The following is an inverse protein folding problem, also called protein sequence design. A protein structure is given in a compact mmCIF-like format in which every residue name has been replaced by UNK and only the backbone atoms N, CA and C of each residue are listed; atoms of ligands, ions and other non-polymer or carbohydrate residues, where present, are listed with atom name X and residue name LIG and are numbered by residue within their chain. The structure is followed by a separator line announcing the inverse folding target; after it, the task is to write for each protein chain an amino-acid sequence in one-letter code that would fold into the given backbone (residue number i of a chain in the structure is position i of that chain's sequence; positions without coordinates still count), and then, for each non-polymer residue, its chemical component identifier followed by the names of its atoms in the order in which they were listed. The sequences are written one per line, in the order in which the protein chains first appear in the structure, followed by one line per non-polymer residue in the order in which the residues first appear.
data_IF_804070501496
#
_entry.id   IF_804070501496
#
_cell.length_a   1.000
_cell.length_b   1.000
_cell.length_c   1.000
_cell.angle_alpha   90.00
_cell.angle_beta   90.00
_cell.angle_gamma   90.00
#
_symmetry.space_group_name_H-M   'P 1'
#
loop_
_entity.id
_entity.type
_entity.pdbx_description
1 polymer ?
#
# COMPACT_ATOMS: atom_id res chain seq x y z
N UNK A 1 30.76 26.17 -16.58
CA UNK A 1 29.35 25.53 -16.62
C UNK A 1 28.96 24.86 -15.20
N UNK A 2 28.57 25.31 -13.96
CA UNK A 2 28.37 25.09 -12.49
C UNK A 2 27.83 23.87 -12.99
N UNK A 3 28.33 22.78 -11.51
CA UNK A 3 27.79 22.00 -11.24
C UNK A 3 27.63 21.12 -9.98
N UNK A 4 25.92 21.29 -10.56
CA UNK A 4 25.00 21.34 -9.06
C UNK A 4 23.63 20.22 -9.25
N UNK A 5 23.75 19.30 -9.85
CA UNK A 5 23.16 18.46 -10.42
C UNK A 5 23.29 16.78 -9.39
N UNK A 6 24.27 16.90 -8.60
CA UNK A 6 24.13 15.45 -8.00
C UNK A 6 23.30 15.44 -6.34
N UNK A 7 22.75 16.69 -6.24
CA UNK A 7 22.53 16.44 -4.99
C UNK A 7 20.90 16.17 -4.62
N UNK A 8 19.89 16.40 -5.61
CA UNK A 8 18.71 15.95 -5.62
C UNK A 8 18.67 14.67 -6.32
N UNK A 9 18.89 13.83 -6.45
CA UNK A 9 18.81 12.11 -6.33
C UNK A 9 19.00 11.70 -5.25
N UNK A 10 20.16 12.10 -4.26
CA UNK A 10 20.49 11.25 -2.97
C UNK A 10 19.34 11.44 -1.71
N UNK A 11 18.54 12.61 -1.93
CA UNK A 11 17.63 13.12 -0.74
C UNK A 11 16.14 12.15 -1.66
N UNK A 12 15.71 11.87 -2.57
CA UNK A 12 15.26 11.19 -3.11
C UNK A 12 15.01 9.83 -2.61
N UNK A 13 16.12 9.34 -2.75
CA UNK A 13 16.42 7.84 -2.80
C UNK A 13 16.62 7.55 -1.10
N UNK A 14 17.29 7.86 -0.32
CA UNK A 14 16.85 8.20 1.11
C UNK A 14 15.36 8.59 1.63
N UNK A 15 14.69 8.67 1.15
CA UNK A 15 13.28 9.38 1.33
C UNK A 15 12.29 8.05 0.89
N UNK A 16 12.59 7.72 -0.07
CA UNK A 16 11.85 6.72 -0.80
C UNK A 16 11.72 5.17 0.32
N UNK A 17 13.43 5.23 0.70
CA UNK A 17 13.30 3.68 2.03
C UNK A 17 13.20 4.08 2.56
N UNK A 18 12.92 5.05 3.76
CA UNK A 18 12.24 5.68 5.16
C UNK A 18 10.55 5.62 4.40
N UNK A 19 10.04 5.59 3.32
CA UNK A 19 8.98 5.27 2.83
C UNK A 19 8.04 3.56 3.30
N UNK A 20 9.28 3.01 2.17
CA UNK A 20 9.54 2.18 2.21
C UNK A 20 9.35 1.17 3.92
N UNK A 21 10.30 1.84 4.76
CA UNK A 21 10.29 1.10 6.21
C UNK A 21 9.04 1.51 7.00
N UNK A 22 8.14 2.75 6.60
CA UNK A 22 7.38 2.68 7.11
C UNK A 22 5.92 2.22 6.50
N UNK A 23 5.95 1.72 5.50
CA UNK A 23 5.12 0.76 4.71
C UNK A 23 4.87 -0.47 5.77
N UNK A 24 6.34 -1.09 5.73
CA UNK A 24 6.65 -2.29 6.99
C UNK A 24 5.90 -2.13 8.30
N UNK A 25 6.36 -0.96 8.65
CA UNK A 25 6.09 -0.96 10.32
C UNK A 25 4.34 -0.50 10.38
N UNK A 26 3.29 0.02 9.29
CA UNK A 26 2.47 -0.14 9.28
C UNK A 26 1.76 -1.17 9.01
N UNK A 27 2.43 -2.12 8.49
CA UNK A 27 1.35 -3.42 7.97
C UNK A 27 1.79 -4.40 9.34
N UNK A 28 2.87 -4.54 10.22
CA UNK A 28 2.99 -5.14 11.55
C UNK A 28 1.99 -4.55 12.26
N UNK A 29 1.79 -3.35 12.34
CA UNK A 29 0.84 -2.85 13.48
C UNK A 29 -0.44 -3.62 12.87
N UNK A 30 -0.59 -3.04 11.76
CA UNK A 30 -1.99 -3.26 11.29
C UNK A 30 -2.44 -4.84 11.43
N UNK A 31 -1.31 -5.72 10.92
CA UNK A 31 -1.74 -7.38 11.36
C UNK A 31 -1.80 -7.59 12.78
N UNK A 32 -1.27 -7.05 13.61
CA UNK A 32 -0.93 -6.97 15.45
C UNK A 32 -2.30 -6.80 15.85
N UNK A 33 -2.81 -5.56 15.09
CA UNK A 33 -4.42 -4.76 15.44
C UNK A 33 -5.43 -6.17 14.52
N UNK A 34 -5.26 -6.98 14.07
CA UNK A 34 -6.13 -7.47 13.21
C UNK A 34 -6.99 -6.42 12.25
N UNK A 35 -6.50 -5.35 11.77
CA UNK A 35 -7.07 -4.12 10.83
C UNK A 35 -6.72 -4.30 9.63
N UNK A 36 -6.28 -5.42 9.19
CA UNK A 36 -6.20 -5.79 7.91
C UNK A 36 -6.88 -6.35 7.18
N UNK A 37 -7.40 -5.96 5.94
CA UNK A 37 -8.23 -7.32 4.79
C UNK A 37 -6.91 -7.67 3.68
N UNK A 38 -7.16 -8.62 3.12
CA UNK A 38 -5.98 -9.21 1.71
C UNK A 38 -7.17 -9.33 1.15
N UNK A 39 -6.57 -9.87 0.30
CA UNK A 39 -7.44 -10.17 -1.39
C UNK A 39 -7.91 -9.31 -2.32
N UNK A 40 -8.20 -9.45 -3.50
CA UNK A 40 -8.79 -8.40 -4.15
C UNK A 40 -10.34 -8.48 -4.12
N UNK A 41 -10.44 -9.09 -3.83
CA UNK A 41 -12.37 -9.84 -3.38
C UNK A 41 -12.79 -8.96 -2.30
N UNK A 42 -12.14 -9.36 -1.26
CA UNK A 42 -12.38 -9.03 0.02
C UNK A 42 -12.11 -7.50 -0.05
N UNK A 43 -11.14 -7.14 -0.47
CA UNK A 43 -11.13 -5.22 -0.49
C UNK A 43 -12.09 -4.43 -1.49
N UNK A 44 -12.55 -5.29 -2.60
CA UNK A 44 -13.79 -4.61 -3.32
C UNK A 44 -15.07 -4.53 -2.16
N UNK A 45 -15.27 -5.82 -1.64
CA UNK A 45 -16.30 -5.89 -0.78
C UNK A 45 -16.57 -4.99 0.52
N UNK A 46 -15.28 -4.92 1.20
CA UNK A 46 -15.23 -3.99 2.09
C UNK A 46 -15.41 -2.24 1.63
N UNK A 47 -14.88 -1.70 0.60
CA UNK A 47 -14.93 -0.80 0.27
C UNK A 47 -16.32 -0.28 -0.46
N UNK A 48 -17.16 -1.58 -1.14
CA UNK A 48 -18.19 -0.94 -1.02
C UNK A 48 -19.23 -1.18 0.30
N UNK A 49 -18.83 -1.53 1.20
CA UNK A 49 -19.86 -1.43 2.77
C UNK A 49 -19.26 -0.43 3.32
N UNK A 50 -18.14 -0.22 3.90
CA UNK A 50 -17.49 0.65 4.80
C UNK A 50 -16.20 1.26 4.33
N UNK A 51 -16.48 1.94 2.90
CA UNK A 51 -14.83 2.82 2.53
C UNK A 51 -14.62 4.11 3.70
N UNK A 52 -15.40 4.44 4.44
CA UNK A 52 -14.29 5.58 5.70
C UNK A 52 -13.65 5.00 6.38
N UNK A 53 -14.13 4.20 6.65
CA UNK A 53 -12.53 3.22 7.58
C UNK A 53 -11.27 2.54 6.72
N UNK A 54 -11.64 2.87 5.84
CA UNK A 54 -10.25 2.48 4.98
C UNK A 54 -9.13 3.61 4.77
N UNK A 55 -8.28 3.13 5.67
CA UNK A 55 -6.90 4.49 5.38
C UNK A 55 -6.18 4.48 4.14
N UNK A 56 -5.58 3.09 3.87
CA UNK A 56 -4.55 2.90 3.01
C UNK A 56 -5.20 1.56 2.05
N UNK A 57 -4.81 1.45 0.45
CA UNK A 57 -4.89 0.19 0.27
C UNK A 57 -3.75 0.56 -1.10
N UNK A 58 -2.91 -1.11 -0.90
CA UNK A 58 -1.58 -1.64 -1.61
C UNK A 58 -2.25 -2.75 -2.58
N UNK A 59 -1.77 -1.96 -3.55
CA UNK A 59 -2.00 -3.18 -4.93
C UNK A 59 -0.41 -3.76 -5.01
N UNK A 60 -0.60 -5.30 -5.37
CA UNK A 60 0.76 -6.21 -5.67
C UNK A 60 0.63 -6.92 -6.57
N UNK A 61 1.44 -6.40 -8.02
CA UNK A 61 1.45 -7.65 -9.15
C UNK A 61 2.57 -7.72 -9.41
N UNK A 62 3.06 -8.98 -9.94
CA UNK A 62 4.27 -8.67 -10.43
C UNK A 62 3.93 -9.17 -12.01
N UNK A 63 4.80 -9.48 -13.29
CA UNK A 63 5.08 -9.66 -14.33
C UNK A 63 3.99 -10.69 -15.16
N UNK A 64 4.04 -11.47 -14.35
CA UNK A 64 2.60 -12.34 -14.44
C UNK A 64 1.29 -11.91 -14.01
N UNK A 65 1.33 -11.43 -13.16
CA UNK A 65 -0.28 -11.09 -13.23
C UNK A 65 -0.75 -9.56 -14.59
N UNK A 66 0.21 -9.13 -14.97
CA UNK A 66 0.13 -8.72 -16.20
C UNK A 66 -0.76 -8.87 -17.08
N UNK A 67 -0.65 -10.34 -16.98
CA UNK A 67 -1.10 -11.04 -18.32
C UNK A 67 -3.10 -11.76 -18.17
N UNK A 68 -2.92 -11.33 -16.52
CA UNK A 68 -4.48 -12.00 -16.13
C UNK A 68 -5.68 -10.47 -16.19
N UNK A 69 -6.37 -10.55 -17.21
CA UNK A 69 -7.02 -9.40 -17.61
C UNK A 69 -8.38 -8.99 -16.73
N UNK A 70 -8.54 -10.59 -15.74
CA UNK A 70 -10.14 -10.06 -14.58
C UNK A 70 -8.75 -9.44 -13.65
N UNK A 71 -7.96 -9.30 -13.54
CA UNK A 71 -7.13 -9.03 -11.88
C UNK A 71 -6.89 -7.48 -12.38
N UNK A 72 -6.64 -6.95 -13.66
CA UNK A 72 -5.97 -5.84 -14.38
C UNK A 72 -7.47 -4.73 -13.96
N UNK A 73 -8.63 -5.76 -14.40
CA UNK A 73 -10.18 -4.94 -14.39
C UNK A 73 -10.06 -4.43 -13.07
N UNK A 74 -9.97 -5.19 -12.38
CA UNK A 74 -10.51 -5.54 -10.80
C UNK A 74 -9.19 -4.47 -9.97
N UNK A 75 -8.09 -4.09 -10.11
CA UNK A 75 -7.23 -3.23 -10.27
C UNK A 75 -7.90 -1.96 -10.41
N UNK A 76 -8.09 -1.57 -11.90
CA UNK A 76 -8.47 -0.36 -12.51
C UNK A 76 -9.43 -0.37 -11.81
N UNK A 77 -10.70 -1.07 -11.10
CA UNK A 77 -11.74 -0.56 -10.31
C UNK A 77 -11.83 -0.18 -9.16
N UNK A 78 -10.58 -0.84 -8.51
CA UNK A 78 -10.33 -0.54 -7.28
C UNK A 78 -9.49 0.84 -6.54
N UNK A 79 -8.78 0.84 -8.07
CA UNK A 79 -7.66 2.42 -8.07
C UNK A 79 -9.11 3.73 -8.34
N UNK A 80 -9.69 3.25 -9.43
CA UNK A 80 -11.07 4.33 -9.38
C UNK A 80 -11.71 4.83 -8.84
N UNK A 81 -12.54 3.72 -7.60
CA UNK A 81 -13.12 4.12 -6.36
C UNK A 81 -12.28 4.79 -5.23
N UNK A 82 -11.15 3.79 -4.65
CA UNK A 82 -9.74 4.62 -4.28
C UNK A 82 -9.73 6.21 -4.11
N UNK A 83 -9.32 6.74 -5.54
CA UNK A 83 -8.96 7.85 -6.04
C UNK A 83 -10.63 9.00 -6.05
N UNK A 84 -11.79 8.16 -6.20
CA UNK A 84 -12.82 8.67 -5.98
C UNK A 84 -13.10 9.41 -4.46
N UNK A 85 -12.66 8.23 -3.85
CA UNK A 85 -12.95 8.46 -2.16
C UNK A 85 -11.95 9.04 -1.07
N UNK A 86 -11.22 9.59 -2.13
CA UNK A 86 -10.05 10.07 -1.10
C UNK A 86 -9.16 9.21 -0.57
N UNK A 87 -9.25 7.85 -0.89
CA UNK A 87 -8.69 6.81 0.16
C UNK A 87 -7.05 6.77 -0.67
N UNK A 88 -6.50 6.63 0.26
CA UNK A 88 -4.64 6.68 -0.16
C UNK A 88 -4.52 5.36 -0.57
N UNK A 89 -4.15 5.25 -1.53
CA UNK A 89 -3.91 3.83 -2.71
C UNK A 89 -2.04 3.83 -3.56
N UNK A 90 -1.36 2.65 -3.16
CA UNK A 90 -0.19 2.60 -3.47
C UNK A 90 -0.02 1.53 -4.21
N UNK A 91 1.50 0.61 -5.16
CA UNK A 91 1.57 -0.23 -5.49
C UNK A 91 3.01 -0.72 -4.97
N UNK A 92 3.07 -1.86 -4.93
CA UNK A 92 4.40 -2.46 -3.82
C UNK A 92 4.66 -3.07 -5.62
N UNK A 93 5.98 -2.96 -5.47
CA UNK A 93 7.18 -3.67 -6.99
C UNK A 93 7.67 -4.83 -6.56
N UNK A 94 7.59 -5.45 -5.64
CA UNK A 94 8.09 -6.85 -4.89
C UNK A 94 7.08 -7.27 -3.91
N UNK A 95 6.06 -8.00 -4.61
CA UNK A 95 4.85 -8.67 -3.93
C UNK A 95 4.94 -9.70 -3.45
N UNK A 96 6.47 -10.17 -3.32
CA UNK A 96 6.99 -11.50 -2.74
C UNK A 96 7.17 -11.49 -1.40
N UNK A 97 7.75 -9.93 -1.45
CA UNK A 97 8.32 -9.31 -0.30
C UNK A 97 7.06 -8.63 1.16
N UNK A 98 6.19 -8.45 0.40
CA UNK A 98 4.53 -8.15 1.07
C UNK A 98 4.24 -9.40 1.48
N UNK A 99 4.32 -10.61 0.62
CA UNK A 99 3.59 -11.73 1.09
C UNK A 99 4.48 -12.43 2.55
N UNK A 100 5.60 -12.63 2.22
CA UNK A 100 6.55 -12.69 3.41
C UNK A 100 6.22 -11.77 4.94
N UNK A 101 5.76 -10.53 4.57
CA UNK A 101 5.32 -9.47 5.65
C UNK A 101 4.63 -10.24 6.47
N UNK A 102 3.09 -10.19 5.61
CA UNK A 102 1.98 -11.16 6.14
C UNK A 102 1.73 -12.26 6.43
N UNK A 103 2.53 -13.47 6.25
CA UNK A 103 2.50 -14.71 6.50
C UNK A 103 3.58 -14.31 7.53
N UNK A 104 4.54 -13.92 8.08
CA UNK A 104 5.30 -13.51 9.24
C UNK A 104 4.34 -13.01 10.64
N UNK A 105 3.43 -11.60 9.98
CA UNK A 105 2.70 -11.17 10.97
C UNK A 105 1.57 -11.94 11.15
N UNK A 106 1.17 -13.25 10.32
CA UNK A 106 -0.09 -13.84 10.56
C UNK A 106 0.41 -14.94 11.65
N UNK A 107 0.54 -14.64 12.87
CA UNK A 107 0.75 -16.10 13.69
C UNK A 107 -0.32 -16.29 14.51
N UNK A 108 -1.05 -17.42 13.67
CA UNK A 108 -2.39 -17.79 13.61
C UNK A 108 -3.68 -17.74 12.80
N UNK A 109 -3.29 -18.49 11.70
CA UNK A 109 -4.03 -19.48 11.46
C UNK A 109 -5.09 -18.81 9.94
N UNK A 110 -4.04 -18.13 9.21
CA UNK A 110 -4.52 -17.51 8.06
C UNK A 110 -4.43 -18.83 6.98
N UNK A 111 -5.05 -19.59 6.42
CA UNK A 111 -4.96 -20.26 5.64
C UNK A 111 -4.43 -19.27 4.32
N UNK A 112 -3.31 -19.72 3.83
CA UNK A 112 -2.12 -19.16 3.06
C UNK A 112 -3.26 -18.37 1.79
N UNK A 113 -2.97 -16.80 2.63
CA UNK A 113 -4.04 -16.35 0.61
C UNK A 113 -4.04 -16.36 -0.34
N UNK A 114 -4.59 -17.18 -1.39
CA UNK A 114 -4.60 -17.73 -2.48
C UNK A 114 -4.16 -16.04 -3.21
N UNK A 115 -4.95 -14.96 -3.21
CA UNK A 115 -4.69 -13.68 -3.28
C UNK A 115 -4.15 -12.77 -2.76
N UNK A 116 -2.99 -12.34 -3.22
CA UNK A 116 -2.02 -11.47 -2.11
C UNK A 116 -2.52 -10.30 -2.94
N UNK A 117 -2.94 -10.01 -4.19
CA UNK A 117 -2.67 -8.89 -4.46
C UNK A 117 -3.47 -7.45 -4.52
N UNK A 118 -4.09 -7.60 -3.28
CA UNK A 118 -4.34 -6.32 -2.99
C UNK A 118 -4.51 -6.47 -1.12
N UNK A 119 -4.78 -5.21 -0.44
CA UNK A 119 -4.21 -4.99 0.76
C UNK A 119 -5.04 -4.07 1.26
N UNK A 120 -6.10 -3.67 2.32
CA UNK A 120 -6.56 -2.87 2.64
C UNK A 120 -6.27 -2.40 4.58
N UNK A 121 -5.58 -1.46 4.36
CA UNK A 121 -5.38 -1.26 6.03
C UNK A 121 -6.69 -0.38 6.34
N UNK A 122 -7.49 -1.00 7.64
CA UNK A 122 -8.82 0.02 8.15
C UNK A 122 -8.14 0.44 9.40
N UNK A 123 -9.03 1.37 10.19
CA UNK A 123 -8.98 2.32 11.24
C UNK A 123 -10.54 2.43 11.50
N UNK A 124 -10.42 1.85 12.28
CA UNK A 124 -12.07 1.70 13.41
C UNK A 124 -12.28 2.93 14.12
N UNK A 125 -11.17 3.77 14.54
CA UNK A 125 -10.76 4.89 15.43
C UNK A 125 -10.05 5.91 14.36
N UNK A 126 -10.76 6.64 13.10
CA UNK A 126 -9.96 7.25 12.62
C UNK A 126 -9.42 8.51 13.12
N UNK A 127 -10.10 9.17 14.51
CA UNK A 127 -9.37 9.87 15.28
C UNK A 127 -8.13 9.70 15.67
N UNK A 128 -8.00 8.21 16.21
CA UNK A 128 -6.99 8.23 16.83
C UNK A 128 -5.41 7.36 16.26
N UNK A 129 -5.34 7.07 15.09
CA UNK A 129 -4.17 6.34 14.73
C UNK A 129 -3.41 7.77 14.22
N UNK A 130 -2.22 8.19 15.38
CA UNK A 130 -1.82 9.26 15.29
C UNK A 130 -0.27 8.81 15.16
N UNK A 131 0.10 7.28 13.61
CA UNK A 131 0.89 7.04 13.53
C UNK A 131 2.22 7.76 12.81
N UNK A 132 3.20 7.67 13.27
CA UNK A 132 3.83 8.59 12.46
C UNK A 132 4.44 8.20 11.13
N UNK A 133 4.28 6.71 10.95
CA UNK A 133 4.92 5.71 9.70
C UNK A 133 3.57 5.90 8.70
N UNK A 134 1.94 5.78 9.51
CA UNK A 134 1.23 6.28 8.42
C UNK A 134 0.87 7.43 8.27
N UNK A 135 1.27 8.99 8.76
CA UNK A 135 1.63 9.58 8.54
C UNK A 135 2.37 10.62 7.30
N UNK A 136 4.13 9.57 7.57
CA UNK A 136 4.31 9.87 6.32
C UNK A 136 4.24 9.26 4.95
N UNK A 137 3.14 8.16 4.88
CA UNK A 137 2.72 7.62 3.95
C UNK A 137 1.73 8.27 3.02
N UNK A 138 0.80 8.70 4.09
CA UNK A 138 0.09 9.96 3.54
C UNK A 138 0.53 11.02 2.95
N UNK A 139 1.61 11.62 3.60
CA UNK A 139 2.46 12.76 3.13
C UNK A 139 3.12 12.39 1.93
N UNK A 140 3.49 11.01 1.43
CA UNK A 140 4.05 10.48 0.33
C UNK A 140 2.92 10.42 -0.82
N UNK A 141 1.95 9.90 -0.96
CA UNK A 141 0.29 9.74 -1.39
C UNK A 141 0.11 10.97 -1.81
N UNK A 142 -0.04 11.82 -1.23
CA UNK A 142 -0.55 13.62 -1.38
C UNK A 142 0.25 14.22 -2.30
N UNK A 143 1.63 14.06 -1.91
CA UNK A 143 2.75 15.07 -2.89
C UNK A 143 2.94 14.04 -4.20
N UNK A 144 2.77 12.72 -4.56
CA UNK A 144 2.35 12.00 -5.51
C UNK A 144 1.83 12.28 -6.11
N UNK A 145 0.33 12.61 -5.42
CA UNK A 145 -0.64 13.08 -6.60
C UNK A 145 -0.75 14.70 -7.21
N UNK A 146 -0.18 15.28 -6.18
CA UNK A 146 0.34 16.84 -6.58
C UNK A 146 1.12 16.61 -7.65
N UNK A 147 1.80 15.87 -8.31
CA UNK A 147 2.88 15.15 -9.40
C UNK A 147 2.20 14.49 -10.32
N UNK A 148 0.67 14.18 -10.45
CA UNK A 148 -0.47 13.76 -11.06
C UNK A 148 0.07 12.20 -11.12
N UNK A 149 0.96 11.50 -10.51
CA UNK A 149 1.39 10.26 -9.55
C UNK A 149 0.41 9.39 -9.02
N UNK A 150 -1.16 8.86 -9.34
CA UNK A 150 -2.52 8.87 -8.65
C UNK A 150 -2.20 7.74 -8.01
N UNK A 151 -1.17 6.57 -8.40
CA UNK A 151 -1.13 5.45 -7.63
C UNK A 151 0.89 5.39 -7.97
N UNK A 152 1.18 5.61 -6.82
CA UNK A 152 2.39 6.31 -5.91
C UNK A 152 3.13 4.46 -6.01
N UNK A 153 4.38 4.03 -6.96
CA UNK A 153 4.91 2.54 -6.50
C UNK A 153 5.76 2.61 -5.45
N UNK A 154 5.83 2.03 -4.59
CA UNK A 154 6.88 1.35 -3.08
C UNK A 154 7.50 0.31 -3.62
N UNK A 155 9.03 0.23 -2.81
CA UNK A 155 9.48 -1.06 -3.03
C UNK A 155 9.63 -1.44 -1.44
N UNK A 156 8.88 -1.98 -0.86
CA UNK A 156 9.37 -2.58 0.46
C UNK A 156 11.18 -3.04 0.53
N UNK A 157 11.21 -2.82 1.56
CA UNK A 157 13.15 -2.85 2.26
C UNK A 157 13.28 -4.67 2.10
N UNK A 158 14.26 -4.40 1.48
CA UNK A 158 14.82 -6.30 1.39
C UNK A 158 15.63 -6.41 2.66
N UNK A 159 15.70 -6.97 3.53
CA UNK A 159 16.47 -7.24 5.10
C UNK A 159 16.98 -9.10 4.59
#
# INVERSE_FOLDING_TARGET
MTLEDLAGEHQAFGSMEKVGDALEEVLSKALTQRSITVGVYEAAKLLNVDPDNVVLCLLAADEEDNQDVALQIHFTLIQAFCCENDINILRVSNPSRLAELLLLGASGGLEQPADLHCVLVTNPHASQWKDPALSQLICFCRESRYMDQWVPVINLPER
#
